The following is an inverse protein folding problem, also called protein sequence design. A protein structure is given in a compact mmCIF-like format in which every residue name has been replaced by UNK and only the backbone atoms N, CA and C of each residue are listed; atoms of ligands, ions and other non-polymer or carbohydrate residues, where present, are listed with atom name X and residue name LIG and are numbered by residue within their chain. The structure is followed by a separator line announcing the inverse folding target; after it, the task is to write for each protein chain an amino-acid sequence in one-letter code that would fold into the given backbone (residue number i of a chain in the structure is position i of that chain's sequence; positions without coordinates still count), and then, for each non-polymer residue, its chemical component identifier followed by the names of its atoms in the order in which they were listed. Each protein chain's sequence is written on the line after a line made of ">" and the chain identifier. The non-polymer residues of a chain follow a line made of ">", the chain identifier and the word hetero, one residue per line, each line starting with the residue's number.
data_IF_427356687362
#
_entry.id   IF_427356687362
#
_cell.length_a   1.000
_cell.length_b   1.000
_cell.length_c   1.000
_cell.angle_alpha   90.00
_cell.angle_beta   90.00
_cell.angle_gamma   90.00
#
_symmetry.space_group_name_H-M   'P 1'
#
loop_
_entity.id
_entity.type
_entity.pdbx_description
1 polymer ?
#
# COMPACT_ATOMS: atom_id res chain seq x y z
N UNK A 1 -58.56 40.60 -36.51
CA UNK A 1 -57.94 41.15 -35.08
C UNK A 1 -55.90 40.94 -35.52
N UNK A 2 -55.54 41.96 -36.52
CA UNK A 2 -54.23 42.28 -35.82
C UNK A 2 -53.18 41.78 -35.57
N UNK A 3 -52.28 42.09 -36.69
CA UNK A 3 -50.95 42.17 -36.45
C UNK A 3 -49.75 41.48 -35.64
N UNK A 4 -48.49 41.29 -35.53
CA UNK A 4 -47.49 41.53 -36.88
C UNK A 4 -45.79 40.62 -36.24
N UNK A 5 -45.06 40.74 -36.89
CA UNK A 5 -43.83 40.36 -36.59
C UNK A 5 -43.05 41.17 -36.05
N UNK A 6 -41.96 40.77 -34.69
CA UNK A 6 -41.04 41.71 -34.69
C UNK A 6 -39.87 40.96 -34.27
N UNK A 7 -38.42 40.43 -34.83
CA UNK A 7 -37.07 39.82 -34.35
C UNK A 7 -36.49 41.63 -33.09
N UNK A 8 -35.48 41.02 -32.41
CA UNK A 8 -34.92 41.48 -31.97
C UNK A 8 -33.92 40.80 -31.28
N UNK A 9 -32.80 40.41 -31.73
CA UNK A 9 -31.53 39.63 -30.52
C UNK A 9 -30.96 40.57 -29.43
N UNK A 10 -30.93 40.31 -27.76
CA UNK A 10 -29.96 40.38 -27.41
C UNK A 10 -29.31 40.03 -25.75
N UNK A 11 -28.32 38.74 -26.10
CA UNK A 11 -26.98 39.08 -25.33
C UNK A 11 -27.52 39.17 -23.79
N UNK A 12 -26.72 38.46 -22.62
CA UNK A 12 -26.64 38.42 -21.80
C UNK A 12 -27.01 38.55 -20.15
N UNK A 13 -27.85 37.34 -19.51
CA UNK A 13 -27.10 37.70 -18.07
C UNK A 13 -26.39 36.42 -17.85
N UNK A 14 -25.71 35.91 -17.27
CA UNK A 14 -24.68 35.75 -16.01
C UNK A 14 -25.98 34.59 -15.41
N UNK A 15 -25.78 33.47 -15.82
CA UNK A 15 -25.32 32.27 -14.51
C UNK A 15 -24.11 31.63 -14.87
N UNK A 16 -22.89 31.69 -14.45
CA UNK A 16 -21.94 31.22 -13.81
C UNK A 16 -21.91 30.21 -12.75
N UNK A 17 -22.44 28.50 -13.08
CA UNK A 17 -22.65 27.72 -11.91
C UNK A 17 -21.56 26.79 -12.21
N UNK A 18 -19.89 26.99 -11.39
CA UNK A 18 -18.93 26.63 -11.45
C UNK A 18 -19.30 24.93 -11.82
N UNK A 19 -18.23 24.75 -13.07
CA UNK A 19 -18.33 23.18 -13.42
C UNK A 19 -16.34 23.00 -12.44
N UNK A 20 -16.59 22.29 -11.60
CA UNK A 20 -15.57 22.29 -10.75
C UNK A 20 -14.12 21.44 -11.91
N UNK A 21 -13.28 22.40 -11.95
CA UNK A 21 -11.95 22.12 -12.78
C UNK A 21 -11.02 20.34 -12.02
N UNK A 22 -11.17 19.35 -12.15
CA UNK A 22 -10.50 18.20 -11.77
C UNK A 22 -9.49 17.48 -12.75
N UNK A 23 -8.22 17.47 -12.04
CA UNK A 23 -7.19 17.25 -12.82
C UNK A 23 -6.92 15.67 -12.83
N UNK A 24 -6.74 14.98 -13.76
CA UNK A 24 -6.34 13.48 -14.04
C UNK A 24 -6.23 12.69 -15.04
N UNK A 25 -5.32 11.90 -15.53
CA UNK A 25 -4.37 11.34 -16.69
C UNK A 25 -4.89 9.87 -16.24
N UNK A 26 -5.52 8.91 -17.07
CA UNK A 26 -5.60 7.09 -16.73
C UNK A 26 -4.40 7.18 -18.18
N UNK A 27 -3.96 6.31 -18.27
CA UNK A 27 -3.48 5.50 -19.52
C UNK A 27 -3.47 3.97 -19.69
N UNK A 28 -4.12 3.42 -20.33
CA UNK A 28 -4.52 1.80 -20.56
C UNK A 28 -3.64 1.30 -21.82
N UNK A 29 -2.87 -0.03 -21.67
CA UNK A 29 -2.50 -1.11 -22.15
C UNK A 29 -1.13 -0.76 -22.75
N UNK A 30 0.02 -1.39 -22.50
CA UNK A 30 1.60 -1.55 -22.95
C UNK A 30 1.52 -3.25 -24.12
N UNK A 31 0.85 -3.67 -25.12
CA UNK A 31 0.76 -5.02 -25.74
C UNK A 31 1.95 -4.95 -26.69
N UNK A 32 3.07 -6.08 -26.57
CA UNK A 32 4.11 -6.37 -27.17
C UNK A 32 4.17 -5.80 -28.43
N UNK A 33 4.95 -5.36 -29.58
CA UNK A 33 4.98 -5.22 -30.65
C UNK A 33 5.32 -6.83 -31.43
N UNK A 34 4.24 -7.54 -32.01
CA UNK A 34 4.96 -8.62 -32.56
C UNK A 34 5.32 -8.51 -33.51
N UNK A 35 6.86 -8.48 -33.59
CA UNK A 35 7.36 -8.74 -34.88
C UNK A 35 6.98 -10.14 -35.27
N UNK A 36 6.76 -9.80 -36.67
CA UNK A 36 6.08 -11.13 -37.42
C UNK A 36 4.41 -10.87 -37.90
N UNK A 37 4.77 -11.12 -39.82
CA UNK A 37 3.67 -10.95 -40.13
C UNK A 37 2.23 -12.13 -39.21
N UNK A 38 1.28 -11.38 -38.42
CA UNK A 38 0.31 -12.45 -38.21
C UNK A 38 -1.27 -12.03 -38.91
N UNK A 39 -2.21 -12.96 -39.45
CA UNK A 39 -3.03 -12.55 -40.57
C UNK A 39 -4.49 -12.62 -39.01
N UNK A 40 -5.43 -11.94 -39.35
CA UNK A 40 -6.43 -11.53 -38.64
C UNK A 40 -7.51 -13.00 -38.47
N UNK A 41 -7.25 -13.90 -37.50
CA UNK A 41 -8.29 -14.69 -37.50
C UNK A 41 -8.57 -15.03 -36.05
N UNK A 42 -10.21 -14.32 -35.87
CA UNK A 42 -11.01 -14.79 -34.26
C UNK A 42 -10.06 -15.54 -33.62
N UNK A 43 -9.62 -15.35 -32.13
CA UNK A 43 -9.98 -14.22 -31.10
C UNK A 43 -9.23 -13.77 -30.39
N UNK A 44 -8.38 -12.12 -30.07
CA UNK A 44 -7.72 -11.67 -29.60
C UNK A 44 -9.03 -11.80 -28.02
N UNK A 45 -8.76 -12.29 -26.81
CA UNK A 45 -9.08 -11.84 -25.81
C UNK A 45 -9.69 -10.51 -25.38
N UNK A 46 -10.86 -10.37 -25.79
CA UNK A 46 -11.10 -8.83 -25.59
C UNK A 46 -10.47 -7.99 -24.69
N UNK A 47 -10.61 -6.94 -24.94
CA UNK A 47 -9.73 -5.81 -23.82
C UNK A 47 -10.80 -5.71 -22.65
N UNK A 48 -11.10 -6.10 -22.77
CA UNK A 48 -12.84 -6.20 -21.45
C UNK A 48 -12.32 -7.52 -20.35
N UNK A 49 -12.08 -6.63 -19.17
CA UNK A 49 -12.66 -5.75 -18.26
C UNK A 49 -11.67 -5.67 -17.05
N UNK A 50 -10.86 -4.31 -16.70
CA UNK A 50 -11.58 -3.31 -15.98
C UNK A 50 -12.98 -2.82 -16.44
N UNK A 51 -13.84 -2.86 -15.52
CA UNK A 51 -15.37 -2.75 -16.09
C UNK A 51 -15.75 -1.43 -16.60
N UNK A 52 -16.27 -1.23 -16.93
CA UNK A 52 -17.28 0.38 -17.49
C UNK A 52 -17.06 0.65 -15.62
N UNK A 53 -17.36 0.02 -14.67
CA UNK A 53 -17.22 0.63 -13.25
C UNK A 53 -16.51 0.90 -12.92
N UNK A 54 -14.97 0.61 -12.82
CA UNK A 54 -13.75 1.05 -12.50
C UNK A 54 -13.46 2.49 -13.29
N UNK A 55 -13.84 2.76 -14.31
CA UNK A 55 -13.61 4.34 -15.57
C UNK A 55 -14.86 4.67 -14.82
N UNK A 56 -16.23 4.23 -14.88
CA UNK A 56 -17.19 5.06 -13.89
C UNK A 56 -16.75 5.63 -12.30
N UNK A 57 -16.18 4.48 -11.76
CA UNK A 57 -15.54 5.04 -10.43
C UNK A 57 -14.46 5.99 -10.74
N UNK A 58 -13.51 6.03 -10.88
CA UNK A 58 -12.68 7.27 -11.13
C UNK A 58 -13.59 8.63 -11.73
N UNK A 59 -14.54 8.65 -12.65
CA UNK A 59 -15.05 9.76 -13.07
C UNK A 59 -16.10 10.12 -12.17
N UNK A 60 -16.71 9.10 -11.00
CA UNK A 60 -17.49 9.70 -10.09
C UNK A 60 -16.65 10.31 -8.55
N UNK A 61 -15.19 10.19 -8.66
CA UNK A 61 -14.20 10.87 -8.25
C UNK A 61 -13.50 12.07 -8.92
N UNK A 62 -14.19 12.88 -9.93
CA UNK A 62 -13.41 13.72 -10.58
C UNK A 62 -12.49 13.00 -11.55
N UNK A 63 -12.00 11.98 -11.78
CA UNK A 63 -11.09 11.26 -12.51
C UNK A 63 -10.81 11.05 -13.87
N UNK A 64 -10.84 11.97 -14.95
CA UNK A 64 -10.31 11.55 -16.34
C UNK A 64 -9.64 11.13 -17.15
N UNK A 65 -9.91 9.93 -17.59
CA UNK A 65 -9.23 8.37 -18.36
C UNK A 65 -9.08 9.20 -19.63
N UNK A 66 -7.96 8.42 -20.07
CA UNK A 66 -6.91 8.28 -21.31
C UNK A 66 -6.35 7.00 -21.36
N UNK A 67 -6.41 6.51 -23.18
CA UNK A 67 -6.17 5.03 -22.95
C UNK A 67 -5.08 5.57 -23.99
N UNK A 68 -3.69 4.67 -23.93
CA UNK A 68 -2.48 4.78 -25.21
C UNK A 68 -1.95 3.41 -25.56
N UNK A 69 -2.23 2.95 -26.90
CA UNK A 69 -1.39 2.04 -26.97
C UNK A 69 0.36 2.09 -27.28
N UNK A 70 0.56 0.50 -27.29
CA UNK A 70 2.17 0.35 -26.83
C UNK A 70 3.47 0.55 -27.02
N UNK A 71 3.37 0.88 -28.66
CA UNK A 71 4.77 1.13 -29.04
C UNK A 71 5.03 2.68 -28.68
N UNK A 72 4.18 3.79 -28.57
CA UNK A 72 4.55 5.53 -28.59
C UNK A 72 3.97 5.15 -26.83
N UNK A 73 3.71 4.60 -26.01
CA UNK A 73 3.14 4.70 -25.02
C UNK A 73 3.64 5.63 -23.93
N UNK A 74 5.28 5.49 -23.73
CA UNK A 74 6.51 6.09 -22.45
C UNK A 74 6.16 7.27 -23.24
N UNK A 75 6.80 7.42 -24.55
CA UNK A 75 6.39 8.86 -25.32
C UNK A 75 5.59 9.91 -25.23
N UNK A 76 4.11 9.11 -25.54
CA UNK A 76 3.10 9.57 -25.50
C UNK A 76 2.72 10.19 -23.88
N UNK A 77 2.77 8.98 -23.08
CA UNK A 77 2.42 9.08 -21.45
C UNK A 77 3.39 10.47 -21.30
N UNK A 78 4.56 10.07 -21.36
CA UNK A 78 5.75 11.50 -20.69
C UNK A 78 5.03 12.80 -20.98
N UNK A 79 4.93 12.54 -22.92
CA UNK A 79 4.34 14.40 -23.26
C UNK A 79 2.91 15.05 -22.82
N UNK A 80 2.15 13.56 -22.29
CA UNK A 80 0.90 14.08 -21.70
C UNK A 80 0.66 14.49 -20.62
N UNK A 81 1.75 13.96 -20.27
CA UNK A 81 1.83 13.93 -18.03
C UNK A 81 2.91 15.41 -17.69
N UNK A 82 3.43 15.97 -19.41
CA UNK A 82 4.33 17.00 -19.22
C UNK A 82 3.56 18.23 -20.17
N UNK A 83 2.48 18.07 -21.02
CA UNK A 83 1.67 19.11 -21.33
C UNK A 83 0.71 20.30 -20.38
N UNK A 84 1.61 21.29 -20.51
CA UNK A 84 1.14 22.28 -19.48
C UNK A 84 -1.04 22.84 -19.45
N UNK A 85 -1.11 22.26 -20.52
CA UNK A 85 -2.58 22.43 -20.50
C UNK A 85 -3.16 21.30 -19.46
N UNK A 86 -2.40 19.85 -19.20
CA UNK A 86 -2.94 19.19 -18.05
C UNK A 86 -2.67 19.53 -16.57
N UNK A 87 -3.61 19.65 -15.75
CA UNK A 87 -3.48 20.32 -14.56
C UNK A 87 -3.25 19.09 -13.98
N UNK A 88 -2.37 19.04 -12.52
CA UNK A 88 -1.50 18.06 -12.05
C UNK A 88 -1.81 17.18 -12.14
N UNK A 89 -1.49 15.89 -12.34
CA UNK A 89 -1.56 14.40 -12.39
C UNK A 89 -0.85 14.02 -10.94
N UNK A 90 -1.98 13.05 -10.46
CA UNK A 90 -1.60 12.83 -9.27
C UNK A 90 -1.36 11.17 -9.22
N UNK A 91 -2.32 10.63 -10.45
CA UNK A 91 -2.65 8.88 -9.90
C UNK A 91 -1.83 8.34 -11.49
N UNK A 92 -1.45 7.40 -11.93
CA UNK A 92 -1.03 6.53 -13.10
C UNK A 92 -1.15 5.62 -12.89
N UNK A 93 -2.22 4.62 -13.86
CA UNK A 93 -2.26 3.17 -13.94
C UNK A 93 -2.03 2.47 -14.68
N UNK A 94 -0.94 1.44 -14.28
CA UNK A 94 -0.47 1.24 -15.63
C UNK A 94 -1.30 -0.35 -15.52
N UNK A 95 -2.17 -0.90 -16.58
CA UNK A 95 -2.41 -2.03 -16.71
C UNK A 95 -1.20 -2.73 -17.82
N UNK A 96 -1.00 -3.92 -17.21
CA UNK A 96 -0.09 -4.72 -17.64
C UNK A 96 -0.25 -5.94 -17.48
N UNK A 97 -0.07 -6.89 -19.16
CA UNK A 97 -0.71 -7.84 -19.50
C UNK A 97 0.37 -8.68 -18.89
N UNK A 98 0.06 -10.19 -19.23
CA UNK A 98 1.13 -11.34 -19.19
C UNK A 98 2.38 -11.13 -20.07
N UNK A 99 2.06 -10.56 -21.14
CA UNK A 99 3.34 -10.97 -22.47
C UNK A 99 3.54 -9.37 -22.24
N UNK A 100 3.57 -8.64 -21.84
CA UNK A 100 4.26 -7.39 -21.61
C UNK A 100 5.89 -7.63 -21.02
N UNK A 101 7.16 -7.12 -21.64
CA UNK A 101 8.22 -7.17 -21.01
C UNK A 101 8.67 -6.31 -19.52
N UNK A 102 8.81 -7.49 -18.90
CA UNK A 102 9.10 -6.88 -17.39
C UNK A 102 10.00 -5.49 -17.38
N UNK A 103 11.19 -5.91 -17.88
CA UNK A 103 12.18 -4.59 -18.27
C UNK A 103 11.84 -3.26 -18.78
N UNK A 104 10.70 -3.40 -19.47
CA UNK A 104 10.15 -2.33 -20.09
C UNK A 104 9.35 -1.23 -19.02
N UNK A 105 8.42 -2.67 -18.51
CA UNK A 105 7.84 -1.69 -16.99
C UNK A 105 8.96 -1.23 -16.50
N UNK A 106 9.80 -1.76 -15.94
CA UNK A 106 10.94 -1.55 -14.98
C UNK A 106 11.45 0.32 -15.28
N UNK A 107 11.69 -0.09 -16.25
CA UNK A 107 12.20 1.57 -17.19
C UNK A 107 11.14 2.72 -16.76
N UNK A 108 10.23 2.07 -17.18
CA UNK A 108 8.59 2.87 -17.20
C UNK A 108 8.55 3.77 -16.16
N UNK A 109 8.17 2.81 -14.99
CA UNK A 109 8.68 3.22 -13.34
C UNK A 109 9.43 4.29 -12.67
N UNK A 110 10.87 3.75 -13.10
CA UNK A 110 11.75 4.58 -13.09
C UNK A 110 11.50 5.99 -13.56
N UNK A 111 11.36 5.97 -14.76
CA UNK A 111 11.21 7.53 -15.90
C UNK A 111 10.36 8.21 -15.05
N UNK A 112 8.95 7.53 -14.81
CA UNK A 112 7.89 8.47 -14.18
C UNK A 112 8.27 9.11 -12.49
N UNK A 113 8.53 8.28 -12.11
CA UNK A 113 9.26 8.66 -10.86
C UNK A 113 9.81 9.34 -10.93
N UNK A 114 11.13 9.62 -11.80
CA UNK A 114 12.05 10.49 -11.57
C UNK A 114 11.17 11.50 -12.49
N UNK A 115 10.65 11.63 -13.23
CA UNK A 115 9.60 13.30 -13.32
C UNK A 115 9.27 13.96 -12.18
N UNK A 116 8.55 13.16 -11.45
CA UNK A 116 7.65 13.53 -10.35
C UNK A 116 7.61 12.53 -9.10
N UNK A 117 8.13 13.20 -8.49
CA UNK A 117 7.97 11.88 -7.17
C UNK A 117 6.46 12.11 -5.81
N UNK A 118 6.03 13.16 -6.88
CA UNK A 118 4.54 12.96 -6.02
C UNK A 118 3.56 11.93 -6.88
N UNK A 119 3.87 11.39 -7.94
CA UNK A 119 3.07 10.59 -8.58
C UNK A 119 2.58 9.48 -7.69
N UNK A 120 1.25 8.88 -7.68
CA UNK A 120 1.10 7.74 -7.00
C UNK A 120 0.99 6.84 -8.76
N UNK A 121 1.83 5.48 -8.73
CA UNK A 121 1.97 4.96 -9.89
C UNK A 121 1.61 3.40 -9.56
N UNK A 122 0.54 3.01 -10.11
CA UNK A 122 -0.23 2.02 -9.62
C UNK A 122 0.25 0.95 -10.90
N UNK A 123 0.26 -0.50 -10.69
CA UNK A 123 0.61 -1.33 -11.23
C UNK A 123 -0.32 -2.81 -11.32
N UNK A 124 -1.46 -2.63 -12.54
CA UNK A 124 -2.67 -2.94 -12.31
C UNK A 124 -2.37 -4.61 -13.15
N UNK A 125 -2.16 -5.55 -12.54
CA UNK A 125 -1.73 -7.01 -12.97
C UNK A 125 -1.55 -8.09 -12.11
N UNK A 126 -2.74 -9.35 -12.39
CA UNK A 126 -2.20 -10.43 -11.84
C UNK A 126 -1.14 -11.15 -11.44
N UNK A 127 -0.80 -11.15 -12.70
CA UNK A 127 0.63 -11.87 -12.77
C UNK A 127 1.91 -11.08 -12.64
N UNK A 128 1.13 -9.93 -11.93
CA UNK A 128 2.89 -9.08 -11.26
C UNK A 128 1.82 -9.35 -9.86
N UNK A 129 0.97 -8.95 -9.42
CA UNK A 129 0.23 -9.40 -8.03
C UNK A 129 0.88 -10.55 -7.33
N UNK A 130 0.38 -11.74 -7.87
CA UNK A 130 0.38 -12.82 -7.77
C UNK A 130 1.82 -13.68 -7.74
N UNK A 131 3.12 -12.62 -7.82
CA UNK A 131 4.32 -13.32 -8.27
C UNK A 131 5.45 -12.80 -7.75
N UNK A 132 5.53 -13.16 -6.25
CA UNK A 132 6.41 -12.22 -5.36
C UNK A 132 7.54 -11.40 -5.60
N UNK A 133 8.44 -12.21 -6.23
CA UNK A 133 10.11 -11.27 -7.22
C UNK A 133 8.77 -10.08 -8.14
N UNK A 134 8.35 -10.33 -8.74
CA UNK A 134 7.96 -9.23 -9.98
C UNK A 134 7.22 -8.05 -9.14
N UNK A 135 6.30 -8.68 -8.17
CA UNK A 135 5.54 -7.33 -7.22
C UNK A 135 7.17 -6.64 -6.55
N UNK A 136 8.02 -7.40 -5.84
CA UNK A 136 9.14 -6.73 -5.79
C UNK A 136 9.77 -5.49 -6.35
N UNK A 137 10.05 -5.83 -7.68
CA UNK A 137 11.13 -5.15 -8.48
C UNK A 137 10.34 -4.13 -9.18
N UNK A 138 8.93 -4.41 -9.07
CA UNK A 138 8.07 -3.33 -9.44
C UNK A 138 8.05 -2.04 -8.42
N UNK A 139 7.79 -2.12 -6.89
CA UNK A 139 8.05 -1.35 -5.65
C UNK A 139 9.52 -0.95 -5.97
N UNK A 140 10.58 -1.29 -6.05
CA UNK A 140 11.37 -1.00 -5.70
C UNK A 140 11.98 0.11 -6.96
N UNK A 141 11.42 -0.02 -8.25
CA UNK A 141 11.12 1.00 -9.62
C UNK A 141 10.13 1.72 -8.96
N UNK A 142 9.80 2.04 -8.43
CA UNK A 142 9.12 3.27 -8.13
C UNK A 142 7.52 3.02 -7.88
N UNK A 143 6.81 1.53 -7.98
CA UNK A 143 5.43 1.93 -7.70
C UNK A 143 4.91 2.18 -6.48
N UNK A 144 3.96 3.07 -6.23
CA UNK A 144 3.43 3.35 -4.81
C UNK A 144 2.13 1.40 -4.95
N UNK A 145 2.03 1.31 -5.47
CA UNK A 145 0.79 -0.14 -5.63
C UNK A 145 0.87 -1.06 -6.42
N UNK A 146 1.13 -2.44 -6.43
CA UNK A 146 0.80 -3.23 -7.08
C UNK A 146 -0.23 -4.21 -7.42
N UNK A 147 -1.53 -4.37 -7.69
CA UNK A 147 -3.11 -4.94 -7.65
C UNK A 147 -3.36 -5.55 -8.54
N UNK A 148 -4.54 -6.26 -8.71
CA UNK A 148 -5.45 -7.12 -9.04
C UNK A 148 -6.74 -6.64 -8.96
N UNK A 149 -6.98 -5.85 -7.67
CA UNK A 149 -8.37 -5.41 -7.16
C UNK A 149 -8.66 -4.12 -7.56
N UNK A 150 -10.02 -4.23 -7.66
CA UNK A 150 -10.47 -2.93 -8.22
C UNK A 150 -11.13 -2.29 -6.79
N UNK A 151 -11.34 -3.26 -5.92
CA UNK A 151 -11.80 -2.74 -4.65
C UNK A 151 -10.61 -1.67 -3.94
N UNK A 152 -9.61 -2.18 -4.26
CA UNK A 152 -7.82 -1.65 -3.33
C UNK A 152 -7.66 -0.29 -4.25
N UNK A 153 -8.41 -0.27 -6.02
CA UNK A 153 -8.15 0.67 -6.34
C UNK A 153 -9.37 1.64 -5.87
N UNK A 154 -9.66 1.07 -6.07
CA UNK A 154 -11.63 2.22 -5.30
C UNK A 154 -10.89 2.77 -4.11
N UNK A 155 -10.31 2.24 -3.23
CA UNK A 155 -9.96 2.63 -1.83
C UNK A 155 -9.00 3.55 -1.91
N UNK A 156 -7.73 3.26 -2.88
CA UNK A 156 -7.06 4.35 -3.05
C UNK A 156 -7.42 6.06 -3.66
N UNK A 157 -8.75 6.04 -5.14
CA UNK A 157 -8.93 6.64 -5.45
C UNK A 157 -9.58 7.74 -4.41
N UNK A 158 -10.21 7.06 -3.41
CA UNK A 158 -10.60 7.79 -2.45
C UNK A 158 -10.21 8.56 -1.48
N UNK A 159 -8.88 8.05 -1.14
CA UNK A 159 -7.67 8.94 -0.09
C UNK A 159 -7.07 9.77 -0.92
N UNK A 160 -7.00 9.64 -2.01
CA UNK A 160 -6.39 10.83 -2.64
C UNK A 160 -7.05 11.83 -3.55
N UNK A 161 -8.82 11.36 -3.52
CA UNK A 161 -9.07 12.64 -3.54
C UNK A 161 -9.53 13.11 -2.38
N UNK A 162 -9.77 13.17 -1.46
CA UNK A 162 -10.00 13.87 0.17
C UNK A 162 -8.49 14.47 0.07
N UNK A 163 -7.33 14.12 -0.16
CA UNK A 163 -5.92 14.67 -0.50
C UNK A 163 -6.16 16.08 -1.19
N UNK A 164 -6.91 15.94 -2.44
CA UNK A 164 -6.96 16.96 -3.23
C UNK A 164 -7.95 18.10 -2.52
N UNK A 165 -9.21 17.71 -2.13
CA UNK A 165 -10.13 18.82 -1.76
C UNK A 165 -9.91 18.89 -0.56
N UNK A 166 -8.85 18.75 0.45
CA UNK A 166 -8.05 19.47 1.52
C UNK A 166 -7.39 20.92 0.82
N UNK A 167 -6.57 20.55 -0.23
CA UNK A 167 -5.65 21.15 -1.28
C UNK A 167 -6.44 22.50 -1.31
N UNK A 168 -7.50 22.06 -1.99
CA UNK A 168 -8.67 23.05 -2.80
C UNK A 168 -9.48 23.86 -1.76
N UNK A 169 -9.63 23.53 -0.71
CA UNK A 169 -10.05 24.36 0.84
C UNK A 169 -9.47 24.89 0.49
N UNK A 170 -7.72 25.20 0.83
CA UNK A 170 -6.89 26.27 1.14
C UNK A 170 -7.02 27.11 0.65
N UNK A 171 -7.37 27.09 -0.87
CA UNK A 171 -7.44 27.99 -1.81
C UNK A 171 -7.85 29.03 -2.08
N UNK A 172 -9.65 28.48 -1.06
CA UNK A 172 -11.02 29.12 -1.19
C UNK A 172 -11.28 29.78 -0.06
N UNK A 173 -10.33 29.50 1.16
CA UNK A 173 -10.88 29.86 2.48
C UNK A 173 -10.00 31.40 2.92
N UNK A 174 -10.77 32.15 3.51
CA UNK A 174 -10.48 33.45 3.93
C UNK A 174 -11.14 33.83 5.59
N UNK A 175 -11.64 32.43 6.48
CA UNK A 175 -12.04 33.09 7.47
C UNK A 175 -12.06 31.39 8.15
N UNK A 176 -11.28 31.99 9.46
CA UNK A 176 -11.94 31.14 10.87
C UNK A 176 -11.37 29.44 11.34
N UNK A 177 -11.27 29.12 10.95
CA UNK A 177 -10.01 27.99 11.52
C UNK A 177 -8.70 27.78 10.53
N UNK A 178 -7.90 28.25 11.24
CA UNK A 178 -6.40 28.04 11.23
C UNK A 178 -5.83 26.27 11.43
N UNK A 179 -6.76 25.17 10.42
CA UNK A 179 -5.99 23.81 9.69
C UNK A 179 -4.24 24.47 8.93
N UNK A 180 -3.66 23.74 10.23
CA UNK A 180 -2.43 24.07 9.81
C UNK A 180 -1.94 22.75 8.55
N UNK A 181 -1.24 23.65 7.56
CA UNK A 181 -1.13 22.54 6.36
C UNK A 181 0.86 22.50 6.49
N UNK A 182 0.93 20.64 5.90
CA UNK A 182 2.35 20.75 5.99
C UNK A 182 2.80 20.35 4.46
N UNK A 183 4.24 20.02 4.32
CA UNK A 183 4.63 19.53 3.40
C UNK A 183 5.20 17.84 3.44
N UNK A 184 4.70 17.22 2.75
CA UNK A 184 5.49 15.89 2.88
C UNK A 184 7.31 16.12 2.54
N UNK A 185 7.82 15.43 3.47
CA UNK A 185 9.34 15.42 3.60
C UNK A 185 10.18 14.43 2.82
N UNK A 186 9.34 13.31 1.72
CA UNK A 186 9.64 12.58 1.11
C UNK A 186 9.56 13.20 -0.80
N UNK A 187 8.41 13.88 -0.98
CA UNK A 187 8.15 14.21 -2.46
C UNK A 187 7.81 16.17 -2.04
N UNK A 188 7.89 16.40 -1.27
CA UNK A 188 7.82 18.06 -1.39
C UNK A 188 6.09 18.39 -1.53
N UNK A 189 4.89 17.46 -1.85
CA UNK A 189 3.56 17.60 -1.41
C UNK A 189 3.01 18.30 -0.49
N UNK A 190 2.62 19.77 -0.66
CA UNK A 190 2.24 20.74 0.09
C UNK A 190 0.33 20.56 0.48
N UNK A 191 -0.24 21.48 1.22
CA UNK A 191 -0.95 21.46 1.47
C UNK A 191 -2.28 20.35 1.93
N UNK A 192 -1.38 19.13 2.82
CA UNK A 192 -1.45 18.04 3.48
C UNK A 192 -2.03 18.91 5.06
N UNK A 193 -3.48 18.18 5.61
CA UNK A 193 -3.62 18.09 6.88
C UNK A 193 -2.52 16.92 7.62
N UNK A 194 -2.57 17.29 9.05
CA UNK A 194 -1.34 16.07 9.76
C UNK A 194 -2.24 14.83 9.43
N UNK A 195 -3.37 14.88 9.39
CA UNK A 195 -4.10 13.32 8.89
C UNK A 195 -4.17 12.94 7.57
N UNK A 196 -3.86 13.97 6.81
CA UNK A 196 -3.71 13.68 5.54
C UNK A 196 -2.13 13.29 5.02
N UNK A 197 -0.99 13.89 6.08
CA UNK A 197 -0.24 13.63 5.66
C UNK A 197 0.19 11.88 6.20
N UNK A 198 -0.45 12.20 7.38
CA UNK A 198 -0.45 10.62 8.11
C UNK A 198 -0.58 9.20 6.88
N UNK A 199 -1.86 9.51 6.03
CA UNK A 199 -2.22 8.26 5.09
C UNK A 199 -1.70 8.84 4.40
N UNK A 200 -0.75 9.71 3.78
CA UNK A 200 0.12 10.30 2.21
C UNK A 200 1.32 9.52 2.62
N UNK A 201 1.87 9.51 3.23
CA UNK A 201 3.15 8.57 3.74
C UNK A 201 3.33 7.66 3.68
N UNK A 202 2.87 6.63 4.15
CA UNK A 202 3.00 5.14 4.28
C UNK A 202 2.29 4.65 2.72
N UNK A 203 1.14 5.47 1.87
CA UNK A 203 0.52 5.06 1.39
C UNK A 203 1.29 5.03 -0.61
N UNK A 204 1.94 6.44 -0.48
CA UNK A 204 3.03 7.05 -1.24
C UNK A 204 4.44 6.55 -1.21
N UNK A 205 5.24 6.27 -0.27
CA UNK A 205 5.83 5.90 -0.22
C UNK A 205 6.65 5.01 1.09
N UNK A 206 5.65 4.03 0.82
CA UNK A 206 5.90 2.74 1.76
C UNK A 206 7.41 2.09 1.43
N UNK A 207 8.17 2.23 0.32
CA UNK A 207 8.95 1.71 -0.43
C UNK A 207 10.79 2.97 0.40
N UNK A 208 10.60 3.86 0.52
CA UNK A 208 11.12 5.08 1.05
C UNK A 208 12.19 4.58 2.41
N UNK A 209 13.34 4.36 2.43
CA UNK A 209 13.88 3.32 3.26
C UNK A 209 13.64 4.08 4.37
N UNK A 210 13.77 3.97 5.97
CA UNK A 210 13.78 4.44 7.33
C UNK A 210 14.83 5.26 6.97
N UNK A 211 14.53 6.52 7.37
CA UNK A 211 15.45 7.49 7.57
C UNK A 211 14.98 8.49 8.89
N UNK A 212 16.31 8.28 9.63
CA UNK A 212 16.35 9.24 10.53
C UNK A 212 16.72 10.99 10.76
N UNK A 213 16.90 11.19 9.36
CA UNK A 213 17.14 12.67 9.00
C UNK A 213 16.71 13.89 8.64
N UNK A 214 15.29 12.90 8.57
CA UNK A 214 13.99 13.66 7.92
C UNK A 214 13.29 14.28 9.02
N UNK A 215 13.16 15.73 8.88
CA UNK A 215 12.64 16.32 10.07
C UNK A 215 10.91 15.91 9.89
N UNK A 216 10.73 16.02 11.22
CA UNK A 216 8.93 16.06 11.65
C UNK A 216 8.12 17.92 11.17
N UNK A 217 7.65 17.54 10.14
CA UNK A 217 6.82 19.32 9.30
C UNK A 217 5.82 19.17 10.90
N UNK A 218 5.20 18.63 11.51
CA UNK A 218 4.29 18.90 12.22
C UNK A 218 5.19 19.00 13.56
N UNK A 219 5.78 18.59 14.16
CA UNK A 219 6.89 19.15 14.96
C UNK A 219 7.72 20.05 14.81
N UNK A 220 7.88 20.21 14.09
CA UNK A 220 9.06 21.66 13.94
C UNK A 220 7.93 23.04 14.06
N UNK A 221 6.47 22.64 13.40
CA UNK A 221 5.75 23.90 13.69
C UNK A 221 5.10 24.24 14.66
N UNK A 222 5.09 22.94 15.78
CA UNK A 222 4.18 22.90 17.00
C UNK A 222 5.53 23.35 18.24
N UNK A 223 6.29 22.68 17.95
CA UNK A 223 7.32 23.17 18.69
C UNK A 223 8.85 24.01 18.74
N UNK A 224 8.69 24.27 17.67
CA UNK A 224 9.72 25.00 17.01
C UNK A 224 10.90 24.31 17.33
N UNK A 225 11.02 22.91 17.58
CA UNK A 225 12.80 22.02 17.52
C UNK A 225 12.21 21.09 16.43
N UNK A 226 13.21 20.68 15.99
CA UNK A 226 13.08 19.63 14.57
C UNK A 226 12.72 18.31 15.50
N UNK A 227 12.10 17.31 15.75
CA UNK A 227 12.15 15.99 15.91
C UNK A 227 13.27 15.54 15.68
N UNK A 228 14.31 15.33 16.29
CA UNK A 228 15.74 14.62 16.52
C UNK A 228 15.74 14.05 16.91
N UNK A 229 14.96 12.44 16.93
CA UNK A 229 14.53 11.64 17.95
C UNK A 229 15.27 10.38 17.24
N UNK A 230 16.07 9.25 17.67
CA UNK A 230 16.94 8.13 17.39
C UNK A 230 16.15 7.58 16.48
N UNK A 231 14.61 7.92 16.37
CA UNK A 231 13.64 6.84 15.60
C UNK A 231 13.53 7.35 14.41
N UNK A 232 13.52 6.58 12.89
CA UNK A 232 12.72 6.74 11.31
C UNK A 232 11.17 8.05 11.70
N UNK A 233 11.95 8.61 10.56
CA UNK A 233 10.36 9.35 10.39
C UNK A 233 9.02 8.88 10.25
N UNK A 234 8.78 7.42 9.40
CA UNK A 234 7.40 7.36 9.10
C UNK A 234 6.97 6.37 10.63
N UNK A 235 7.98 5.83 11.56
CA UNK A 235 7.80 5.21 12.92
C UNK A 235 7.58 6.44 13.67
N UNK A 236 7.78 7.52 13.83
CA UNK A 236 7.45 8.64 14.44
C UNK A 236 6.22 8.94 14.26
N UNK A 237 6.14 9.43 12.92
CA UNK A 237 4.52 9.86 12.08
C UNK A 237 3.42 9.40 12.10
N UNK A 238 3.70 8.00 12.32
CA UNK A 238 2.25 6.79 13.05
C UNK A 238 2.08 6.76 14.34
N UNK A 239 3.55 6.97 15.07
CA UNK A 239 3.22 6.28 17.09
C UNK A 239 2.83 7.84 17.47
N UNK A 240 3.44 9.30 16.61
CA UNK A 240 3.33 10.49 17.51
C UNK A 240 1.84 11.03 16.75
N UNK A 241 1.75 10.93 15.58
CA UNK A 241 1.19 11.97 15.01
C UNK A 241 -0.63 11.25 13.96
N UNK A 242 -0.55 9.83 14.41
CA UNK A 242 -1.67 8.97 13.82
C UNK A 242 -2.35 8.64 15.25
N UNK A 243 -3.50 7.93 14.99
CA UNK A 243 -4.28 7.11 15.88
C UNK A 243 -3.71 7.10 17.60
N UNK A 244 -2.94 6.31 17.48
CA UNK A 244 -1.63 6.10 18.82
C UNK A 244 -1.01 7.18 19.06
N UNK A 245 -0.94 8.58 18.43
CA UNK A 245 -0.28 9.65 19.38
C UNK A 245 -1.62 9.95 19.84
N UNK A 246 -2.23 10.29 19.35
CA UNK A 246 -3.98 10.76 19.79
C UNK A 246 -4.23 9.88 21.00
N UNK A 247 -4.02 8.18 21.35
CA UNK A 247 -4.42 7.59 22.06
C UNK A 247 -5.77 6.81 21.40
N UNK A 248 -5.68 7.27 20.32
CA UNK A 248 -7.09 6.86 19.60
C UNK A 248 -6.93 5.10 19.23
N UNK A 249 -5.56 4.45 19.42
CA UNK A 249 -4.86 3.38 19.65
C UNK A 249 -3.92 3.10 20.38
N UNK A 250 -3.69 1.85 20.94
CA UNK A 250 -2.31 1.45 21.83
C UNK A 250 -1.30 1.81 21.05
N UNK A 251 -0.16 2.50 21.96
CA UNK A 251 0.93 2.78 21.33
C UNK A 251 2.18 1.26 21.07
N UNK A 252 2.90 0.98 20.26
CA UNK A 252 3.40 -0.17 19.98
C UNK A 252 5.20 0.08 21.13
N UNK A 253 5.33 1.10 21.87
CA UNK A 253 6.15 1.72 22.58
C UNK A 253 5.48 1.65 23.62
N UNK A 254 4.23 1.17 24.61
CA UNK A 254 3.82 0.87 25.72
C UNK A 254 4.82 0.37 26.79
N UNK A 255 5.54 0.54 27.44
CA UNK A 255 6.34 -0.37 28.85
C UNK A 255 7.83 -0.64 28.46
N UNK A 256 8.66 0.19 28.86
CA UNK A 256 10.19 0.02 29.18
C UNK A 256 10.21 -0.12 29.90
N UNK A 257 9.55 -0.96 31.04
CA UNK A 257 9.85 -1.53 32.36
C UNK A 257 9.32 -3.20 32.12
N UNK A 258 9.13 -3.39 30.81
CA UNK A 258 8.71 -4.84 29.87
C UNK A 258 10.06 -5.52 30.24
N UNK A 259 10.34 -6.68 31.06
CA UNK A 259 11.36 -7.37 30.83
C UNK A 259 10.92 -8.86 29.79
N UNK A 260 9.94 -8.54 29.45
CA UNK A 260 9.92 -9.89 28.50
C UNK A 260 8.72 -8.99 27.31
N UNK A 261 8.88 -9.52 26.12
CA UNK A 261 9.16 -9.30 25.04
C UNK A 261 7.73 -10.44 23.84
N UNK A 262 7.24 -10.25 24.34
CA UNK A 262 6.59 -11.82 23.70
C UNK A 262 5.94 -11.57 22.00
N UNK A 263 6.53 -11.96 20.83
CA UNK A 263 6.10 -11.98 19.43
C UNK A 263 5.24 -13.25 19.03
N UNK A 264 4.15 -13.16 18.65
CA UNK A 264 3.37 -13.99 17.30
C UNK A 264 3.64 -13.76 16.11
N UNK A 265 4.07 -15.20 15.88
CA UNK A 265 4.46 -15.37 14.14
C UNK A 265 3.32 -16.40 13.59
N UNK A 266 3.25 -16.15 12.47
CA UNK A 266 2.20 -16.92 11.24
C UNK A 266 2.94 -17.76 10.13
N UNK A 267 3.01 -18.65 10.39
CA UNK A 267 3.19 -20.06 8.81
C UNK A 267 1.90 -20.01 8.64
N UNK A 268 1.66 -19.03 7.79
CA UNK A 268 -0.19 -19.65 6.77
C UNK A 268 0.36 -20.08 5.44
N UNK A 269 -0.11 -21.60 5.30
CA UNK A 269 -0.20 -22.65 3.99
C UNK A 269 -1.53 -22.42 3.76
N UNK A 270 -1.51 -22.02 1.93
CA UNK A 270 -2.71 -22.16 1.62
C UNK A 270 -3.12 -24.12 1.25
N UNK A 271 -4.51 -24.70 1.65
CA UNK A 271 -4.35 -26.31 2.17
C UNK A 271 -4.21 -26.59 0.74
N UNK A 272 -5.10 -25.41 -0.22
CA UNK A 272 -5.06 -26.05 -2.04
C UNK A 272 -4.01 -25.97 -2.63
N UNK A 273 -3.17 -24.77 -2.78
CA UNK A 273 -2.26 -24.46 -3.31
C UNK A 273 -1.04 -24.94 -2.93
N UNK A 274 -0.95 -24.92 -1.89
CA UNK A 274 0.36 -25.32 -0.79
C UNK A 274 1.30 -24.02 -1.38
N UNK A 275 1.09 -22.93 -1.45
CA UNK A 275 1.75 -21.70 -1.08
C UNK A 275 1.40 -21.20 0.12
N UNK A 276 2.51 -20.67 0.41
CA UNK A 276 2.71 -19.73 1.59
C UNK A 276 2.54 -18.43 1.76
N UNK A 277 1.68 -17.53 3.23
CA UNK A 277 2.19 -16.19 2.96
C UNK A 277 3.30 -15.32 3.48
N UNK A 278 3.56 -14.47 2.74
CA UNK A 278 4.42 -13.54 3.22
C UNK A 278 4.07 -12.20 2.95
N UNK A 279 4.70 -11.42 3.72
CA UNK A 279 4.28 -9.84 3.98
C UNK A 279 5.46 -9.32 3.62
N UNK A 280 5.15 -8.10 2.36
CA UNK A 280 6.35 -7.17 2.24
C UNK A 280 6.46 -6.18 3.07
N UNK A 281 7.77 -6.57 3.48
CA UNK A 281 7.54 -5.12 5.11
C UNK A 281 7.98 -3.74 3.99
N UNK A 282 7.64 -2.54 5.29
CA UNK A 282 8.09 -1.28 4.70
C UNK A 282 9.48 -1.05 4.79
N UNK A 283 9.58 -0.04 3.95
CA UNK A 283 10.80 0.54 3.63
C UNK A 283 12.20 -0.07 3.03
N UNK A 284 11.46 -0.86 2.12
CA UNK A 284 12.40 -2.06 1.66
C UNK A 284 13.26 -2.97 2.24
N UNK A 285 12.26 -3.44 3.42
CA UNK A 285 12.86 -4.45 4.60
C UNK A 285 13.09 -5.85 3.82
N UNK A 286 12.39 -6.21 2.67
CA UNK A 286 12.06 -7.39 1.90
C UNK A 286 10.59 -8.44 2.42
N UNK A 287 10.64 -9.62 1.99
CA UNK A 287 9.20 -10.28 2.71
C UNK A 287 9.97 -10.81 3.85
N UNK A 288 8.69 -11.17 4.43
CA UNK A 288 8.99 -11.83 6.07
C UNK A 288 7.24 -12.31 6.22
N UNK A 289 7.82 -13.33 7.28
CA UNK A 289 6.39 -13.80 8.25
C UNK A 289 5.19 -12.84 8.29
N UNK A 290 4.01 -13.01 8.34
CA UNK A 290 3.18 -12.42 9.25
C UNK A 290 3.31 -12.17 10.95
N UNK A 291 3.74 -11.01 11.55
CA UNK A 291 3.35 -11.26 12.99
C UNK A 291 4.00 -9.79 13.67
N UNK A 292 4.22 -9.71 14.51
CA UNK A 292 3.95 -9.04 15.19
C UNK A 292 4.13 -8.93 17.09
N UNK A 293 3.92 -8.31 18.10
CA UNK A 293 4.20 -8.32 19.13
C UNK A 293 2.99 -8.67 19.78
N UNK A 294 2.75 -9.27 20.87
CA UNK A 294 1.65 -9.43 21.84
C UNK A 294 1.18 -8.20 22.75
N UNK A 295 0.48 -7.44 22.27
CA UNK A 295 -0.08 -6.48 23.46
C UNK A 295 -0.75 -7.30 25.13
N UNK A 296 -0.46 -6.20 25.95
CA UNK A 296 -1.47 -6.22 27.12
C UNK A 296 -2.42 -7.17 27.18
N UNK A 297 -2.97 -8.11 27.90
CA UNK A 297 -4.07 -8.79 27.77
C UNK A 297 -4.26 -9.58 27.08
N UNK A 298 -3.71 -9.21 25.72
CA UNK A 298 -3.98 -9.93 24.44
C UNK A 298 -3.17 -11.44 25.04
N UNK A 299 -3.80 -12.66 23.95
CA UNK A 299 -3.16 -13.96 23.99
C UNK A 299 -2.21 -14.44 22.68
N UNK A 300 -1.12 -14.87 22.46
CA UNK A 300 0.07 -15.23 21.74
C UNK A 300 -1.32 -15.24 20.70
N UNK A 301 -2.48 -16.53 20.21
CA UNK A 301 -3.04 -16.41 19.69
C UNK A 301 -3.91 -15.43 18.96
N UNK A 302 -4.27 -14.42 19.60
CA UNK A 302 -4.99 -13.28 19.30
C UNK A 302 -3.79 -12.37 18.89
N UNK A 303 -3.24 -12.20 19.34
CA UNK A 303 -1.60 -11.66 18.32
C UNK A 303 -1.59 -12.05 17.30
N UNK A 304 -1.50 -13.60 16.73
CA UNK A 304 -1.18 -13.95 15.51
C UNK A 304 -2.10 -13.80 14.35
N UNK A 305 -3.95 -13.63 15.12
CA UNK A 305 -4.62 -13.14 14.00
C UNK A 305 -4.56 -12.33 13.63
N UNK A 306 -5.01 -11.30 14.79
CA UNK A 306 -4.43 -9.97 14.30
C UNK A 306 -3.58 -9.43 13.86
N UNK A 307 -2.08 -9.46 13.61
CA UNK A 307 -1.10 -9.44 13.08
C UNK A 307 -1.31 -9.67 11.65
N UNK A 308 -1.75 -11.02 11.69
CA UNK A 308 -2.03 -11.60 9.92
C UNK A 308 -2.52 -10.17 9.45
N UNK A 309 -4.35 -9.97 9.99
CA UNK A 309 -5.11 -9.32 9.19
C UNK A 309 -4.44 -7.99 9.47
N UNK A 310 -3.53 -7.30 9.56
CA UNK A 310 -3.41 -5.96 10.04
C UNK A 310 -2.29 -5.80 9.13
N UNK A 311 -1.42 -7.14 9.07
CA UNK A 311 0.04 -7.27 7.59
C UNK A 311 -0.16 -7.48 6.30
N UNK A 312 -0.81 -8.57 5.91
CA UNK A 312 -1.68 -9.35 4.93
C UNK A 312 -2.70 -9.43 4.55
N UNK A 313 -4.13 -8.67 5.06
CA UNK A 313 -4.92 -8.82 5.11
C UNK A 313 -6.38 -10.09 5.26
N UNK A 314 -4.84 -10.66 5.52
CA UNK A 314 -5.85 -12.20 5.53
C UNK A 314 -6.43 -12.62 6.87
N UNK A 315 -7.41 -13.48 6.64
CA UNK A 315 -8.27 -14.36 7.69
C UNK A 315 -7.83 -15.38 7.94
N UNK A 316 -7.37 -15.63 9.36
CA UNK A 316 -6.43 -17.02 9.54
C UNK A 316 -6.96 -17.82 10.57
N UNK A 317 -7.09 -19.18 10.49
CA UNK A 317 -7.10 -19.86 11.22
C UNK A 317 -5.76 -20.38 11.87
N UNK A 318 -5.87 -20.96 13.28
CA UNK A 318 -4.35 -21.32 13.49
C UNK A 318 -4.45 -23.16 14.04
N UNK A 319 -3.52 -23.42 13.32
CA UNK A 319 -3.82 -25.36 13.40
C UNK A 319 -2.49 -25.59 14.03
N UNK A 320 -1.87 -25.38 14.55
CA UNK A 320 -0.58 -26.01 15.61
C UNK A 320 0.31 -24.82 16.30
N UNK A 321 1.19 -25.13 16.91
CA UNK A 321 2.25 -24.71 17.20
C UNK A 321 3.43 -25.03 16.35
N UNK A 322 4.24 -24.57 15.76
CA UNK A 322 5.97 -25.03 15.55
C UNK A 322 6.82 -25.01 15.85
N UNK A 323 6.30 -23.82 16.86
CA UNK A 323 7.71 -23.41 17.93
C UNK A 323 7.18 -22.33 18.83
N UNK A 324 8.22 -22.55 20.40
CA UNK A 324 8.23 -21.41 21.13
C UNK A 324 9.46 -21.19 21.10
N UNK A 325 9.93 -19.99 21.20
CA UNK A 325 11.54 -19.62 21.37
C UNK A 325 11.31 -18.97 22.64
N UNK A 326 12.35 -19.31 23.16
CA UNK A 326 12.52 -18.06 24.59
C UNK A 326 13.89 -18.01 24.83
N UNK A 327 14.64 -16.06 24.17
CA UNK A 327 15.59 -15.77 24.43
C UNK A 327 16.32 -15.19 25.44
N UNK A 328 16.59 -14.79 26.16
CA UNK A 328 17.26 -14.11 27.04
C UNK A 328 18.35 -13.53 26.64
N UNK A 329 18.59 -12.13 26.30
CA UNK A 329 19.07 -10.86 25.94
C UNK A 329 19.20 -10.06 27.11
N UNK A 330 20.46 -9.37 26.76
CA UNK A 330 20.64 -8.18 27.70
C UNK A 330 21.08 -6.86 26.32
N UNK A 331 20.44 -5.70 26.89
CA UNK A 331 20.30 -4.85 26.18
C UNK A 331 21.92 -3.71 26.25
N UNK A 332 22.23 -2.93 24.91
CA UNK A 332 23.58 -2.17 25.10
C UNK A 332 23.50 -1.31 26.66
N UNK A 333 22.43 -1.10 27.18
CA UNK A 333 22.41 -0.02 28.73
C UNK A 333 22.56 -1.50 29.93
N UNK A 334 22.78 -3.00 29.27
CA UNK A 334 23.34 -3.77 30.86
C UNK A 334 21.81 -4.41 30.98
N UNK A 335 20.49 -3.83 30.55
CA UNK A 335 19.58 -3.85 30.99
C UNK A 335 18.99 -5.77 30.45
N UNK A 336 18.71 -6.73 31.39
CA UNK A 336 18.33 -7.94 30.63
C UNK A 336 16.59 -7.97 30.54
N UNK A 337 16.40 -8.60 29.75
CA UNK A 337 15.12 -9.08 28.86
C UNK A 337 15.27 -10.18 28.46
N UNK A 338 13.74 -10.73 28.24
CA UNK A 338 12.80 -11.77 27.54
C UNK A 338 12.76 -11.48 26.06
N UNK A 339 13.00 -12.03 25.21
CA UNK A 339 12.08 -12.19 23.73
C UNK A 339 12.01 -13.66 23.80
N UNK A 340 10.35 -13.80 23.62
CA UNK A 340 9.56 -15.00 23.28
C UNK A 340 8.91 -14.92 22.16
N UNK A 341 8.92 -15.86 21.50
CA UNK A 341 8.36 -15.98 20.34
C UNK A 341 7.61 -17.15 20.18
N UNK A 342 6.06 -17.15 19.69
CA UNK A 342 5.29 -18.53 19.23
C UNK A 342 5.51 -17.98 17.82
N UNK A 343 5.62 -19.31 17.23
CA UNK A 343 5.36 -19.55 15.45
C UNK A 343 4.32 -20.72 15.65
N UNK A 344 2.90 -20.17 14.90
CA UNK A 344 2.07 -20.83 14.77
C UNK A 344 1.95 -21.04 12.98
N UNK A 345 1.44 -22.50 12.90
CA UNK A 345 0.98 -22.90 11.92
C UNK A 345 -0.26 -22.47 11.56
N UNK A 346 -0.47 -22.46 10.77
CA UNK A 346 -2.10 -21.43 9.87
C UNK A 346 -2.62 -21.90 8.60
N UNK A 347 -3.86 -21.90 8.14
CA UNK A 347 -4.40 -21.56 6.97
C UNK A 347 -5.46 -20.76 6.61
N UNK A 348 -5.57 -20.09 5.38
CA UNK A 348 -6.86 -18.99 5.32
C UNK A 348 -8.52 -19.46 5.74
N UNK A 349 -8.89 -18.46 6.29
CA UNK A 349 -10.11 -19.01 6.59
C UNK A 349 -11.14 -19.46 5.34
N UNK A 350 -10.82 -18.05 4.78
CA UNK A 350 -11.68 -18.79 3.28
C UNK A 350 -10.81 -18.76 1.97
N UNK A 351 -10.50 -19.93 1.34
CA UNK A 351 -9.57 -19.76 0.24
C UNK A 351 -9.41 -18.95 -0.59
N UNK A 352 -10.84 -18.65 -1.04
CA UNK A 352 -10.57 -17.35 -2.38
C UNK A 352 -10.02 -15.93 -1.97
N UNK A 353 -10.13 -15.80 -0.47
CA UNK A 353 -9.56 -14.14 -0.14
C UNK A 353 -7.89 -13.91 -0.84
N UNK A 354 -8.25 -13.25 -1.09
CA UNK A 354 -6.80 -12.60 -1.63
C UNK A 354 -6.07 -11.48 -0.53
N UNK A 355 -4.26 -11.91 -0.72
CA UNK A 355 -3.92 -10.87 0.28
C UNK A 355 -3.91 -9.38 0.32
N UNK A 356 -3.66 -7.95 0.98
CA UNK A 356 -4.11 -6.85 0.53
C UNK A 356 -3.06 -6.67 -0.33
N UNK A 357 -2.89 -5.61 -1.30
CA UNK A 357 -2.58 -5.04 -1.91
C UNK A 357 -2.42 -3.57 -1.68
N UNK A 358 -3.09 -2.64 -0.96
CA UNK A 358 -2.86 -1.57 -0.81
C UNK A 358 -2.07 -1.22 0.23
N UNK A 359 -0.95 -0.70 0.42
CA UNK A 359 0.44 -0.11 0.99
C UNK A 359 -0.80 1.13 2.24
N UNK A 360 0.17 0.54 3.79
CA UNK A 360 -0.24 1.56 4.66
C UNK A 360 1.08 1.18 5.50
N UNK A 361 1.28 1.69 6.65
CA UNK A 361 2.20 1.70 7.59
C UNK A 361 2.53 0.29 7.94
N UNK A 362 1.73 -1.13 8.14
CA UNK A 362 1.96 -2.42 8.57
C UNK A 362 2.62 -3.15 7.45
N UNK A 363 2.68 -2.47 5.87
CA UNK A 363 3.19 -3.37 5.12
C UNK A 363 2.84 -2.63 3.86
N UNK A 364 3.75 -2.95 2.38
CA UNK A 364 3.15 -2.80 1.45
C UNK A 364 2.40 -3.75 0.90
N UNK A 365 1.71 -4.71 1.52
CA UNK A 365 1.02 -5.82 0.86
C UNK A 365 1.59 -7.04 1.13
N UNK A 366 1.17 -8.09 0.76
CA UNK A 366 1.11 -9.49 0.99
C UNK A 366 0.90 -10.39 -0.51
N UNK A 367 1.72 -11.58 -0.50
CA UNK A 367 1.68 -12.71 -1.50
C UNK A 367 1.90 -13.70 -1.45
N UNK A 368 1.15 -14.30 -1.96
CA UNK A 368 1.46 -16.07 -1.57
C UNK A 368 2.72 -16.54 -2.72
N UNK A 369 3.53 -17.12 -1.94
CA UNK A 369 4.64 -17.67 -2.73
C UNK A 369 5.40 -19.38 -2.58
N UNK A 370 5.78 -20.13 -3.10
CA UNK A 370 5.94 -21.53 -3.28
C UNK A 370 6.94 -21.45 -2.70
N UNK A 371 7.58 -22.87 -2.18
CA UNK A 371 8.22 -23.13 -1.30
C UNK A 371 9.87 -23.35 -1.65
N UNK A 372 9.89 -23.33 -2.83
CA UNK A 372 11.14 -23.31 -3.83
C UNK A 372 11.23 -21.82 -4.24
N UNK A 373 10.34 -21.14 -4.38
CA UNK A 373 10.92 -19.79 -4.64
C UNK A 373 11.13 -18.89 -3.78
N UNK A 374 11.02 -19.36 -2.67
CA UNK A 374 11.11 -18.13 -1.41
C UNK A 374 12.75 -17.63 -1.47
N UNK A 375 13.44 -18.45 -1.32
CA UNK A 375 15.02 -18.03 -1.96
C UNK A 375 15.09 -17.17 -2.49
N UNK A 376 14.85 -16.71 -3.34
CA UNK A 376 14.93 -16.35 -4.43
C UNK A 376 14.34 -14.75 -4.09
N UNK A 377 13.71 -14.30 -2.50
CA UNK A 377 13.27 -13.12 -2.68
C UNK A 377 14.41 -12.73 -1.62
N UNK A 378 14.36 -11.37 -1.96
CA UNK A 378 14.50 -10.28 -0.86
C UNK A 378 13.76 -10.44 0.13
N UNK A 379 14.73 -11.16 1.40
CA UNK A 379 14.03 -11.58 3.07
C UNK A 379 14.68 -10.60 3.64
N UNK A 380 13.98 -10.48 4.85
CA UNK A 380 14.47 -9.84 6.24
C UNK A 380 15.44 -10.21 6.95
N UNK A 381 15.33 -11.91 7.09
CA UNK A 381 15.90 -13.11 7.19
C UNK A 381 15.44 -14.93 6.87
N UNK A 382 16.63 -15.51 7.99
CA UNK A 382 15.96 -16.82 7.18
C UNK A 382 14.89 -17.45 7.48
N UNK A 383 14.23 -17.15 8.48
CA UNK A 383 12.99 -17.49 9.06
C UNK A 383 11.89 -18.41 8.00
N UNK A 384 11.75 -17.38 7.06
CA UNK A 384 10.81 -18.05 6.16
C UNK A 384 10.90 -19.31 5.28
N UNK A 385 12.21 -19.36 4.84
CA UNK A 385 13.22 -20.75 4.14
C UNK A 385 13.24 -21.82 5.37
N UNK A 386 13.57 -21.44 6.44
CA UNK A 386 13.49 -22.26 7.89
C UNK A 386 12.09 -23.25 7.77
N UNK A 387 11.23 -22.23 7.93
CA UNK A 387 9.81 -22.58 8.71
C UNK A 387 9.04 -23.28 7.05
N UNK A 388 8.95 -22.55 5.70
CA UNK A 388 8.17 -23.15 5.30
C UNK A 388 8.79 -24.57 4.38
N UNK A 389 9.58 -24.43 4.67
CA UNK A 389 10.81 -26.08 3.98
C UNK A 389 10.03 -26.98 5.43
N UNK A 390 10.19 -26.39 6.39
CA UNK A 390 10.23 -27.38 7.40
C UNK A 390 8.66 -27.98 7.31
N UNK A 391 7.72 -27.52 7.21
CA UNK A 391 6.46 -27.34 7.11
C UNK A 391 5.72 -28.46 5.60
N UNK A 392 6.76 -27.91 4.61
CA UNK A 392 6.44 -28.44 3.38
C UNK A 392 6.68 -30.34 3.41
N UNK A 393 7.86 -30.17 4.42
CA UNK A 393 8.46 -31.77 4.72
C UNK A 393 7.48 -32.43 5.54
N UNK A 394 6.49 -32.02 5.94
CA UNK A 394 5.56 -32.93 6.60
C UNK A 394 6.33 -32.45 8.58
N UNK A 395 7.21 -31.67 8.85
CA UNK A 395 7.63 -31.19 9.76
C UNK A 395 6.65 -31.34 11.06
N UNK A 396 6.65 -31.87 12.38
CA UNK A 396 6.01 -31.83 13.31
C UNK A 396 5.34 -30.69 14.21
N UNK A 397 3.84 -30.81 14.26
CA UNK A 397 2.86 -29.36 14.48
C UNK A 397 2.70 -29.92 15.92
N UNK A 398 2.87 -29.22 16.66
CA UNK A 398 2.63 -29.43 18.31
C UNK A 398 0.86 -28.80 18.43
N UNK A 399 0.07 -29.81 19.06
CA UNK A 399 -1.56 -29.21 19.08
C UNK A 399 -1.50 -27.83 19.83
N UNK A 400 -2.76 -27.19 19.42
CA UNK A 400 -2.83 -26.08 19.76
C UNK A 400 -3.64 -26.20 21.47
N UNK A 401 -4.18 -27.51 21.91
CA UNK A 401 -4.59 -28.07 23.09
C UNK A 401 -3.38 -28.08 23.74
N UNK A 402 -1.80 -28.22 23.67
CA UNK A 402 -0.67 -28.03 24.84
C UNK A 402 -0.45 -26.35 25.17
N UNK A 403 -1.21 -25.48 24.22
CA UNK A 403 -1.13 -24.14 25.07
C UNK A 403 -2.27 -23.69 26.12
N UNK A 404 -1.74 -23.90 27.21
CA UNK A 404 -2.90 -23.62 28.12
C UNK A 404 -2.71 -22.08 28.45
N UNK A 405 -3.55 -21.38 28.04
CA UNK A 405 -3.25 -19.87 28.12
C UNK A 405 -4.90 -19.67 29.27
N UNK A 406 -4.63 -19.55 30.61
CA UNK A 406 -5.71 -19.59 31.55
C UNK A 406 -5.75 -17.84 31.34
N UNK A 407 -7.23 -17.37 30.56
CA UNK A 407 -7.63 -16.12 30.41
C UNK A 407 -9.36 -16.48 30.38
N UNK A 408 -9.59 -16.93 30.92
CA UNK A 408 -11.21 -16.84 30.95
C UNK A 408 -11.47 -16.78 32.90
N UNK A 409 -11.90 -15.56 32.93
CA UNK A 409 -13.08 -15.28 34.04
C UNK A 409 -13.99 -15.94 33.03
N UNK A 410 -14.61 -16.37 33.34
CA UNK A 410 -15.90 -17.07 33.32
C UNK A 410 -17.00 -15.60 33.97
#
# INVERSE_FOLDING_TARGET
>A
MKNSSVYHDDSNNLMSNHAATHSSLLVRCLTAPTGGYFQPSRELPPLDMIEESCVSACNRGGLRVQVCLAADAAAQLLQTITQPTLHKVHLVILRVVATFPMDALLKLLRALRQMSRQLFLCVFSPHITDHPMRRYRCFTDGASMVTNSVDALTSVLLKLSAEEDAELAMSSSSTTRRHQHYACPFCGKSGLTEDALWIHCPLHHINEKNRTDLPCPICLDKQGKSYRGSTPFQVHLHNAHGPPGRGDLPSEFRNPESTLYCFALVVCRHPVTKHFLLVQEFACSGYWLPGGRVDAGETPEAAAIRETKEEAGMDVRLTGLLKLEYHPKTDSSGREYVRMRFVFLAEPVDHAQKPKSVPDYESAGASWCHVDDVKQLPLRGPEPVEYFEFVATGGAVVPLTSIVMKNDRR
#
